data_IF_847455178055
#
_entry.id   IF_847455178055
#
_cell.length_a   1.000
_cell.length_b   1.000
_cell.length_c   1.000
_cell.angle_alpha   90.00
_cell.angle_beta   90.00
_cell.angle_gamma   90.00
#
_symmetry.space_group_name_H-M   'P 1'
#
loop_
_entity.id
_entity.type
_entity.pdbx_description
1 polymer ?
#
# COMPACT_ATOMS: atom_id res chain seq x y z
N UNK A 1 -1.68 39.75 -33.03
CA UNK A 1 -0.94 38.21 -33.45
C UNK A 1 -1.32 37.42 -32.30
N UNK A 2 -2.23 36.12 -32.47
CA UNK A 2 -2.45 35.27 -31.54
C UNK A 2 -1.49 34.18 -31.46
N UNK A 3 -1.19 34.35 -29.54
CA UNK A 3 -0.55 33.65 -29.91
C UNK A 3 -0.58 31.88 -29.72
N UNK A 4 -0.58 31.58 -30.32
CA UNK A 4 -1.09 29.50 -30.41
C UNK A 4 -0.32 29.21 -29.46
N UNK A 5 -0.20 28.64 -28.39
CA UNK A 5 0.67 27.95 -27.46
C UNK A 5 1.07 26.69 -28.23
N UNK A 6 2.29 27.05 -28.42
CA UNK A 6 3.26 25.70 -28.98
C UNK A 6 2.69 24.65 -27.74
N UNK A 7 2.05 23.60 -28.42
CA UNK A 7 1.74 22.56 -28.07
C UNK A 7 3.04 21.51 -27.42
N UNK A 8 3.72 21.82 -26.57
CA UNK A 8 4.76 20.82 -25.85
C UNK A 8 4.28 19.84 -25.97
N UNK A 9 5.50 18.54 -26.63
CA UNK A 9 5.28 16.90 -26.50
C UNK A 9 4.50 16.61 -25.45
N UNK A 10 4.21 16.04 -25.23
CA UNK A 10 3.04 15.31 -23.78
C UNK A 10 5.05 14.36 -23.17
N UNK A 11 4.88 14.55 -21.60
CA UNK A 11 6.29 14.21 -21.07
C UNK A 11 5.80 12.80 -20.84
N UNK A 12 6.64 11.53 -21.22
CA UNK A 12 6.57 10.12 -21.64
C UNK A 12 7.20 9.25 -20.45
N UNK A 13 6.28 8.93 -19.70
CA UNK A 13 6.73 8.35 -18.30
C UNK A 13 6.73 6.89 -18.27
N UNK A 14 7.83 5.97 -17.93
CA UNK A 14 7.54 4.30 -17.86
C UNK A 14 7.68 4.33 -16.40
N UNK A 15 6.07 3.62 -16.36
CA UNK A 15 6.48 3.52 -14.52
C UNK A 15 6.54 1.70 -14.78
N UNK A 16 7.74 1.56 -13.98
CA UNK A 16 7.99 -0.10 -13.47
C UNK A 16 8.00 -0.29 -12.46
N UNK A 17 6.71 -1.47 -12.31
CA UNK A 17 6.37 -1.75 -11.23
C UNK A 17 5.27 -2.69 -11.13
N UNK A 18 5.54 -4.00 -10.33
CA UNK A 18 3.99 -4.73 -10.35
C UNK A 18 3.13 -4.72 -10.66
N UNK A 19 2.47 -5.44 -12.21
CA UNK A 19 1.06 -5.41 -12.50
C UNK A 19 0.17 -6.61 -12.04
N UNK A 20 -1.33 -6.24 -12.20
CA UNK A 20 -1.99 -7.37 -12.09
C UNK A 20 -2.04 -8.67 -13.03
N UNK A 21 -2.53 -9.73 -12.71
CA UNK A 21 -3.21 -10.29 -11.50
C UNK A 21 -2.79 -10.15 -10.07
N UNK A 22 -1.54 -10.45 -9.93
CA UNK A 22 -0.56 -10.70 -8.87
C UNK A 22 -1.25 -9.39 -7.90
N UNK A 23 -2.77 -9.68 -6.98
CA UNK A 23 -2.98 -8.61 -6.41
C UNK A 23 -2.11 -7.80 -4.79
N UNK A 24 -1.47 -7.13 -4.65
CA UNK A 24 -1.05 -6.11 -3.20
C UNK A 24 -0.57 -4.81 -3.60
N UNK A 25 -0.66 -4.61 -2.14
CA UNK A 25 -1.11 -2.80 -2.20
C UNK A 25 -0.11 -2.13 -3.34
N UNK A 26 1.28 -2.62 -4.10
CA UNK A 26 1.99 -1.97 -4.70
C UNK A 26 1.46 -2.09 -6.10
N UNK A 27 1.00 -3.01 -6.17
CA UNK A 27 -0.16 -3.16 -8.05
C UNK A 27 -1.18 -2.35 -7.80
N UNK A 28 -1.46 -2.67 -6.89
CA UNK A 28 -3.08 -1.39 -6.53
C UNK A 28 -2.66 -0.28 -6.87
N UNK A 29 -1.72 0.22 -6.37
CA UNK A 29 -1.26 1.67 -6.28
C UNK A 29 -1.04 1.77 -7.82
N UNK A 30 0.27 0.90 -8.32
CA UNK A 30 0.68 1.42 -9.49
C UNK A 30 -0.51 1.63 -10.55
N UNK A 31 -1.27 0.22 -10.58
CA UNK A 31 -2.35 0.53 -11.16
C UNK A 31 -3.43 1.60 -11.30
N UNK A 32 -3.77 2.53 -9.80
CA UNK A 32 -4.19 3.56 -9.68
C UNK A 32 -3.89 4.54 -10.48
N UNK A 33 -2.49 5.06 -9.81
CA UNK A 33 -1.18 5.83 -10.56
C UNK A 33 -1.66 5.76 -12.12
N UNK A 34 -1.19 4.83 -12.81
CA UNK A 34 -1.12 5.17 -14.40
C UNK A 34 -2.51 5.45 -14.48
N UNK A 35 -3.99 4.89 -14.26
CA UNK A 35 -4.82 5.18 -14.72
C UNK A 35 -5.17 6.81 -14.49
N UNK A 36 -4.81 7.51 -13.40
CA UNK A 36 -4.94 8.99 -12.82
C UNK A 36 -4.38 9.53 -13.64
N UNK A 37 -2.74 8.90 -14.15
CA UNK A 37 -1.95 10.17 -14.83
C UNK A 37 -1.94 10.27 -16.11
N UNK A 38 -2.83 9.00 -17.17
CA UNK A 38 -3.16 9.06 -18.28
C UNK A 38 -4.47 10.06 -18.29
N UNK A 39 -4.91 10.46 -17.67
CA UNK A 39 -5.75 11.47 -17.25
C UNK A 39 -5.49 12.75 -17.71
N UNK A 40 -4.23 13.43 -17.31
CA UNK A 40 -3.67 14.25 -16.79
C UNK A 40 -2.91 14.90 -18.05
N UNK A 41 -3.12 16.12 -19.09
CA UNK A 41 -3.38 16.77 -20.05
C UNK A 41 -1.63 17.27 -19.97
N UNK A 42 -0.61 16.48 -20.72
CA UNK A 42 0.43 16.80 -21.46
C UNK A 42 1.79 15.46 -20.55
N UNK A 43 0.55 14.65 -19.80
CA UNK A 43 1.54 13.41 -19.36
C UNK A 43 1.18 11.83 -20.64
N UNK A 44 2.04 11.43 -20.58
CA UNK A 44 2.04 10.52 -21.05
C UNK A 44 2.75 8.82 -20.41
N UNK A 45 1.97 8.08 -19.70
CA UNK A 45 2.25 7.25 -18.69
C UNK A 45 2.20 5.80 -19.72
N UNK A 46 3.33 4.73 -19.67
CA UNK A 46 3.01 3.43 -19.94
C UNK A 46 3.50 2.64 -18.37
N UNK A 47 2.94 1.34 -18.44
CA UNK A 47 3.50 0.25 -17.74
C UNK A 47 4.60 -0.76 -18.04
N UNK A 48 6.15 -0.41 -17.24
CA UNK A 48 6.69 -1.73 -17.89
C UNK A 48 6.27 -2.58 -16.27
N UNK A 49 6.22 -3.82 -16.44
CA UNK A 49 5.36 -5.08 -15.32
C UNK A 49 7.17 -5.56 -15.41
N UNK A 50 7.55 -5.43 -13.94
CA UNK A 50 8.61 -6.21 -12.95
C UNK A 50 8.27 -7.71 -13.21
N UNK A 51 6.90 -8.18 -13.47
CA UNK A 51 6.58 -10.04 -13.94
C UNK A 51 5.79 -9.91 -14.98
N UNK A 52 6.41 -9.67 -16.15
CA UNK A 52 5.97 -10.00 -17.73
C UNK A 52 5.35 -11.31 -17.50
N UNK A 53 4.50 -12.05 -17.93
CA UNK A 53 3.69 -13.16 -18.07
C UNK A 53 4.03 -13.73 -19.65
N UNK A 54 4.77 -15.37 -19.20
CA UNK A 54 4.88 -15.94 -20.14
C UNK A 54 4.04 -17.19 -20.05
N UNK A 55 3.94 -17.71 -21.05
CA UNK A 55 3.08 -19.17 -21.64
C UNK A 55 2.47 -20.20 -19.93
N UNK A 56 1.32 -19.92 -19.85
CA UNK A 56 0.99 -20.66 -19.06
C UNK A 56 1.62 -22.02 -18.18
N UNK A 57 1.54 -22.64 -19.14
CA UNK A 57 2.71 -24.13 -19.03
C UNK A 57 4.06 -23.73 -18.00
N UNK A 58 4.54 -22.48 -18.44
CA UNK A 58 5.74 -22.79 -17.79
C UNK A 58 6.00 -21.46 -15.96
N UNK A 59 4.55 -20.93 -16.06
CA UNK A 59 4.55 -20.43 -14.75
C UNK A 59 4.46 -21.44 -13.38
N UNK A 60 4.42 -22.52 -13.47
CA UNK A 60 3.61 -23.39 -12.21
C UNK A 60 5.24 -23.68 -11.76
N UNK A 61 6.61 -23.50 -12.07
CA UNK A 61 8.01 -24.01 -11.61
C UNK A 61 8.58 -22.68 -11.38
N UNK A 62 8.63 -22.46 -10.03
CA UNK A 62 8.73 -21.30 -9.39
C UNK A 62 10.17 -20.55 -9.85
N UNK A 63 11.59 -21.80 -10.27
CA UNK A 63 12.75 -21.70 -10.46
C UNK A 63 12.81 -20.67 -11.94
N UNK A 64 12.47 -22.16 -12.34
CA UNK A 64 12.32 -21.73 -14.02
C UNK A 64 11.74 -20.41 -14.91
N UNK A 65 10.72 -20.24 -13.82
CA UNK A 65 9.49 -18.70 -14.12
C UNK A 65 11.13 -17.98 -13.85
N UNK A 66 11.71 -17.69 -12.80
CA UNK A 66 12.41 -16.47 -12.23
C UNK A 66 13.90 -16.55 -13.26
N UNK A 67 14.31 -17.59 -13.78
CA UNK A 67 15.46 -17.62 -14.60
C UNK A 67 14.79 -17.02 -16.17
N UNK A 68 13.73 -17.04 -16.42
CA UNK A 68 13.27 -16.53 -17.68
C UNK A 68 12.86 -15.06 -17.83
N UNK A 69 12.08 -14.85 -16.90
CA UNK A 69 11.40 -13.58 -16.50
C UNK A 69 12.83 -12.65 -16.54
N UNK A 70 13.88 -12.69 -15.66
CA UNK A 70 14.64 -11.37 -15.39
C UNK A 70 15.45 -11.09 -16.82
N UNK A 71 15.67 -12.18 -18.08
CA UNK A 71 16.60 -11.79 -19.07
C UNK A 71 15.79 -10.92 -20.18
N UNK A 72 14.21 -11.43 -19.70
CA UNK A 72 13.32 -10.60 -20.87
C UNK A 72 12.82 -9.60 -20.32
N UNK A 73 12.86 -9.26 -18.69
CA UNK A 73 12.65 -8.00 -18.29
C UNK A 73 13.44 -7.02 -18.65
N UNK A 74 14.97 -7.29 -18.57
CA UNK A 74 16.47 -6.61 -19.12
C UNK A 74 15.79 -6.12 -20.38
N UNK A 75 15.84 -7.20 -21.07
CA UNK A 75 15.26 -6.76 -22.41
C UNK A 75 14.24 -5.96 -22.90
N UNK A 76 13.16 -6.18 -22.39
CA UNK A 76 12.21 -5.16 -22.42
C UNK A 76 11.97 -3.72 -22.18
N UNK A 77 12.93 -3.47 -20.93
CA UNK A 77 13.66 -2.33 -20.35
C UNK A 77 14.92 -1.38 -21.65
N UNK A 78 15.78 -2.33 -22.15
CA UNK A 78 16.75 -1.99 -22.82
C UNK A 78 15.77 -1.39 -24.76
N UNK A 79 14.92 -1.96 -24.95
CA UNK A 79 13.59 -1.41 -25.79
C UNK A 79 12.90 -0.27 -25.56
N UNK A 80 12.15 -0.04 -24.29
CA UNK A 80 11.38 0.63 -24.10
C UNK A 80 11.81 1.86 -23.52
N UNK A 81 12.67 1.81 -22.96
CA UNK A 81 13.81 3.14 -22.01
C UNK A 81 14.26 4.34 -22.65
N UNK A 82 14.76 4.01 -23.82
CA UNK A 82 14.98 5.23 -24.79
C UNK A 82 13.88 5.84 -25.16
N UNK A 83 12.64 5.30 -25.57
CA UNK A 83 11.43 6.08 -25.76
C UNK A 83 10.61 7.19 -24.91
N UNK A 84 11.22 6.95 -23.18
CA UNK A 84 10.85 7.76 -22.30
C UNK A 84 11.64 8.86 -21.83
N UNK A 85 10.60 10.06 -21.26
CA UNK A 85 11.70 11.09 -20.61
C UNK A 85 11.87 10.62 -19.27
N UNK A 86 11.04 10.24 -18.43
CA UNK A 86 11.61 9.86 -17.03
C UNK A 86 10.69 8.09 -16.73
N UNK A 87 11.94 7.97 -16.10
CA UNK A 87 11.51 6.39 -15.36
C UNK A 87 11.54 6.49 -13.80
N UNK A 88 10.11 6.23 -13.70
CA UNK A 88 9.54 5.54 -12.52
C UNK A 88 9.32 4.51 -11.84
N UNK A 89 10.46 3.85 -10.86
CA UNK A 89 9.97 2.60 -10.57
C UNK A 89 10.54 2.23 -9.32
N UNK A 90 8.97 1.74 -9.00
CA UNK A 90 8.38 0.92 -7.74
C UNK A 90 9.56 -0.24 -7.33
N UNK A 91 9.75 0.05 -6.12
CA UNK A 91 10.65 -1.09 -4.97
C UNK A 91 10.28 -1.53 -4.03
N UNK A 92 10.02 -2.68 -3.98
CA UNK A 92 10.38 -3.14 -2.45
C UNK A 92 11.98 -3.60 -1.90
N UNK A 93 11.84 -4.23 -0.70
CA UNK A 93 12.85 -4.48 -0.03
C UNK A 93 13.93 -6.08 -0.34
N UNK A 94 15.21 -6.36 -0.04
CA UNK A 94 15.98 -7.10 -0.56
C UNK A 94 15.81 -7.72 -1.90
N UNK A 95 15.85 -9.10 -1.47
CA UNK A 95 15.89 -9.51 -3.37
C UNK A 95 14.86 -9.02 -4.60
N UNK A 96 13.83 -8.19 -4.01
CA UNK A 96 13.06 -7.63 -4.59
C UNK A 96 13.80 -6.09 -5.31
N UNK A 97 14.60 -5.88 -4.32
CA UNK A 97 15.30 -4.52 -4.61
C UNK A 97 16.85 -4.98 -5.64
N UNK A 98 17.22 -6.28 -5.57
CA UNK A 98 18.01 -6.23 -6.52
C UNK A 98 17.46 -6.75 -7.75
N UNK A 99 16.76 -7.45 -8.24
CA UNK A 99 15.34 -8.04 -9.51
C UNK A 99 15.17 -7.03 -10.30
N UNK A 100 14.15 -6.10 -9.73
CA UNK A 100 13.16 -5.17 -10.14
C UNK A 100 14.35 -4.09 -10.57
N UNK A 101 14.27 -2.82 -9.13
CA UNK A 101 14.49 -1.36 -9.62
C UNK A 101 16.04 -1.72 -9.95
N UNK A 102 16.90 -2.61 -9.47
CA UNK A 102 18.68 -2.01 -9.60
C UNK A 102 18.84 -2.37 -11.57
N UNK A 103 18.52 -3.41 -12.05
CA UNK A 103 18.38 -3.29 -13.47
C UNK A 103 17.63 -2.57 -14.42
N UNK A 104 16.67 -1.76 -13.81
CA UNK A 104 16.21 -0.50 -14.54
C UNK A 104 16.65 0.72 -14.00
N UNK A 105 17.56 0.84 -12.66
CA UNK A 105 18.31 2.15 -12.38
C UNK A 105 19.59 1.82 -13.84
N UNK A 106 20.19 0.50 -13.82
CA UNK A 106 21.62 0.22 -14.72
C UNK A 106 20.89 0.87 -16.44
N UNK A 107 19.91 0.53 -16.62
CA UNK A 107 19.21 0.80 -18.55
C UNK A 107 18.89 2.05 -18.05
N UNK A 108 18.63 2.47 -17.11
CA UNK A 108 18.09 4.27 -17.67
C UNK A 108 19.52 4.87 -17.42
N UNK A 109 20.67 4.58 -16.96
CA UNK A 109 22.10 5.53 -16.49
C UNK A 109 22.55 4.99 -17.98
N UNK A 110 22.55 3.23 -18.30
CA UNK A 110 23.15 3.51 -19.81
C UNK A 110 22.72 4.44 -21.07
N UNK A 111 21.15 4.55 -20.74
CA UNK A 111 20.41 5.90 -21.91
C UNK A 111 20.43 7.13 -21.47
N UNK A 112 20.78 7.40 -20.25
CA UNK A 112 21.15 8.89 -19.59
C UNK A 112 19.68 9.70 -18.82
N UNK A 113 18.46 8.39 -18.82
CA UNK A 113 17.47 8.69 -18.16
C UNK A 113 17.11 9.20 -16.89
N UNK A 114 16.46 10.21 -16.92
CA UNK A 114 16.33 10.67 -15.31
C UNK A 114 15.32 9.28 -14.47
N UNK A 115 15.68 9.28 -13.43
CA UNK A 115 14.71 8.22 -12.60
C UNK A 115 14.04 8.27 -10.92
N UNK A 116 13.67 7.65 -10.86
CA UNK A 116 12.34 8.27 -9.68
C UNK A 116 12.34 7.02 -9.28
N UNK A 117 13.38 7.06 -8.01
CA UNK A 117 12.74 5.73 -7.06
C UNK A 117 11.73 5.68 -5.96
N UNK A 118 10.74 4.99 -6.47
CA UNK A 118 9.32 5.03 -5.73
C UNK A 118 9.64 3.81 -4.15
N UNK A 119 9.82 3.84 -2.55
CA UNK A 119 10.31 2.78 -2.48
C UNK A 119 9.17 2.68 -1.54
N UNK A 120 8.95 1.76 -1.04
CA UNK A 120 7.35 1.40 -0.59
C UNK A 120 7.35 0.18 0.22
N UNK A 121 8.20 -0.09 1.04
CA UNK A 121 8.58 -1.64 1.72
C UNK A 121 8.21 -0.97 3.24
N UNK A 122 7.56 -1.49 4.32
CA UNK A 122 7.84 -1.22 5.69
C UNK A 122 9.41 -2.16 6.58
N UNK A 123 9.65 -2.71 5.50
CA UNK A 123 11.25 -3.57 5.98
C UNK A 123 12.17 -2.71 5.82
N UNK A 124 12.30 -1.13 5.24
CA UNK A 124 12.68 -0.24 5.11
C UNK A 124 14.36 -0.06 5.54
N UNK A 125 13.75 0.83 7.14
CA UNK A 125 14.91 0.07 7.81
C UNK A 125 16.46 -1.38 8.35
N UNK A 126 15.27 -2.04 7.78
CA UNK A 126 15.82 -3.66 8.29
C UNK A 126 16.96 -3.81 6.62
N UNK A 127 15.89 -3.71 6.13
CA UNK A 127 17.00 -3.85 4.56
C UNK A 127 17.98 -2.71 4.35
N UNK A 128 18.07 -1.21 4.51
CA UNK A 128 18.97 -0.60 4.81
C UNK A 128 20.50 -1.13 5.84
N UNK A 129 19.80 -1.30 6.66
CA UNK A 129 20.58 -1.93 7.59
C UNK A 129 21.58 -3.07 7.27
N UNK A 130 20.66 -4.63 6.80
CA UNK A 130 21.07 -5.16 6.55
C UNK A 130 22.10 -5.70 5.67
N UNK A 131 21.54 -4.67 4.04
CA UNK A 131 22.30 -4.80 2.83
C UNK A 131 23.15 -3.69 2.31
N UNK A 132 24.35 -4.07 2.43
CA UNK A 132 26.12 -3.14 2.17
C UNK A 132 25.22 -2.36 0.51
N UNK A 133 24.76 -3.08 -0.18
CA UNK A 133 24.72 -2.81 -1.17
C UNK A 133 23.48 -2.01 -1.50
N UNK A 134 22.50 -1.53 -0.85
CA UNK A 134 21.31 -0.62 -0.80
C UNK A 134 21.71 0.49 -0.97
N UNK A 135 21.97 1.36 0.08
CA UNK A 135 22.49 3.01 0.34
C UNK A 135 23.09 3.10 -0.86
N UNK A 136 24.30 2.69 -1.69
CA UNK A 136 25.08 2.89 -2.58
C UNK A 136 24.09 2.86 -3.55
N UNK A 137 23.08 2.08 -4.27
CA UNK A 137 22.58 1.77 -5.10
C UNK A 137 21.50 2.63 -5.04
N UNK A 138 21.06 3.31 -4.07
CA UNK A 138 19.56 4.12 -4.06
C UNK A 138 20.05 5.55 -4.28
N UNK A 139 21.00 5.73 -3.55
CA UNK A 139 22.01 7.49 -4.00
C UNK A 139 22.07 7.54 -5.10
N UNK A 140 22.11 6.52 -6.44
CA UNK A 140 22.04 6.95 -7.90
C UNK A 140 20.76 7.15 -8.58
N UNK A 141 19.60 7.04 -7.74
CA UNK A 141 18.51 7.57 -8.35
C UNK A 141 18.60 9.44 -8.33
N UNK A 142 17.32 9.83 -9.40
CA UNK A 142 17.84 11.55 -9.31
C UNK A 142 16.63 11.93 -8.33
N UNK A 143 15.91 10.87 -8.31
CA UNK A 143 14.64 11.20 -7.39
C UNK A 143 14.15 9.98 -5.97
N UNK A 144 14.10 10.38 -5.04
CA UNK A 144 14.03 9.04 -4.31
C UNK A 144 12.62 9.69 -3.72
N UNK A 145 11.23 8.96 -3.90
CA UNK A 145 10.31 9.45 -3.27
C UNK A 145 9.56 7.82 -2.34
N UNK A 146 8.93 8.55 -1.30
CA UNK A 146 8.40 7.55 -0.65
C UNK A 146 7.04 7.70 0.11
N UNK A 147 6.07 6.56 0.06
CA UNK A 147 4.93 7.03 0.65
C UNK A 147 4.31 7.67 1.67
N UNK A 148 5.20 7.73 2.54
CA UNK A 148 4.74 8.25 4.34
C UNK A 148 6.18 8.65 4.82
N UNK A 149 5.36 9.68 5.53
CA UNK A 149 6.49 10.50 7.09
C UNK A 149 7.87 9.42 7.79
N UNK A 150 6.82 8.35 7.90
CA UNK A 150 7.48 7.56 8.64
C UNK A 150 8.77 6.78 7.52
N UNK A 151 8.98 7.02 6.16
CA UNK A 151 9.80 6.42 5.34
C UNK A 151 10.68 7.41 5.23
N UNK A 152 10.45 8.83 5.34
CA UNK A 152 11.22 9.79 5.14
C UNK A 152 12.15 9.61 6.21
N UNK A 153 11.87 9.22 7.25
CA UNK A 153 12.24 9.18 8.60
C UNK A 153 13.42 8.21 8.68
N UNK A 154 13.29 7.39 8.31
CA UNK A 154 13.84 5.66 8.32
C UNK A 154 14.98 6.47 7.15
N UNK A 155 14.89 6.83 5.95
CA UNK A 155 15.40 7.00 4.81
C UNK A 155 16.53 7.85 5.40
N UNK A 156 16.23 8.74 6.55
CA UNK A 156 17.06 10.28 6.72
C UNK A 156 18.37 9.51 7.86
N UNK A 157 18.04 8.32 8.51
CA UNK A 157 18.98 7.72 9.81
C UNK A 157 20.02 7.13 8.54
N UNK A 158 20.20 6.85 7.17
CA UNK A 158 21.19 6.24 6.52
C UNK A 158 21.22 7.38 5.89
N UNK A 159 21.32 9.11 5.98
CA UNK A 159 21.62 9.77 5.15
C UNK A 159 21.18 10.28 3.49
N UNK A 160 19.96 9.63 3.64
CA UNK A 160 19.49 9.62 2.33
C UNK A 160 17.95 10.17 2.46
N UNK A 161 18.10 11.66 1.73
CA UNK A 161 16.89 12.67 1.68
C UNK A 161 16.04 11.78 0.46
N UNK A 162 14.79 12.03 1.07
CA UNK A 162 13.70 11.27 0.49
C UNK A 162 12.73 12.49 0.32
N UNK A 163 11.75 12.36 -0.48
CA UNK A 163 10.39 13.01 -0.88
C UNK A 163 9.16 12.17 -0.29
N UNK A 164 8.64 12.50 0.66
CA UNK A 164 6.85 11.94 0.93
C UNK A 164 5.93 12.35 -0.08
N UNK A 165 5.37 11.84 -1.18
CA UNK A 165 4.38 11.42 -2.22
C UNK A 165 3.43 10.59 -1.14
N UNK A 166 2.28 10.61 -0.81
CA UNK A 166 1.39 9.83 0.08
C UNK A 166 0.15 8.60 -1.26
N UNK A 167 0.34 7.69 -0.72
CA UNK A 167 -0.62 6.57 -1.17
C UNK A 167 -2.04 7.48 -1.54
N UNK A 168 -2.79 7.56 -2.59
CA UNK A 168 -4.07 8.06 -2.45
C UNK A 168 -4.86 6.97 -2.61
N UNK A 169 -6.03 7.47 -2.11
CA UNK A 169 -7.16 6.15 -2.64
C UNK A 169 -8.46 7.25 -2.97
N UNK A 170 -8.90 5.95 -3.82
CA UNK A 170 -10.40 6.49 -4.79
C UNK A 170 -11.51 6.44 -4.19
N UNK A 171 -11.29 8.01 -3.38
CA UNK A 171 -12.79 8.20 -1.79
C UNK A 171 -14.21 7.90 -2.41
N UNK A 172 -14.22 8.21 -3.43
CA UNK A 172 -15.52 8.51 -4.23
C UNK A 172 -15.97 6.61 -4.27
N UNK A 173 -15.29 5.88 -4.50
CA UNK A 173 -15.41 4.73 -4.47
C UNK A 173 -16.70 4.19 -3.34
N UNK A 174 -15.79 4.66 -1.76
CA UNK A 174 -16.04 4.22 -0.71
C UNK A 174 -17.60 5.03 -0.35
N UNK A 175 -18.60 4.16 0.17
CA UNK A 175 -19.50 5.12 0.52
C UNK A 175 -19.38 5.40 2.33
N UNK A 176 -19.17 6.42 1.95
CA UNK A 176 -19.16 7.05 3.74
C UNK A 176 -21.16 6.83 4.54
N UNK A 177 -20.65 5.76 5.47
CA UNK A 177 -22.06 5.72 6.27
C UNK A 177 -21.51 6.31 7.75
N UNK A 178 -22.27 6.93 8.06
CA UNK A 178 -22.17 7.41 9.75
C UNK A 178 -22.86 5.90 10.50
N UNK A 179 -22.10 5.36 11.50
CA UNK A 179 -22.17 3.88 12.06
C UNK A 179 -22.44 4.47 13.51
N UNK A 180 -24.01 4.76 13.46
CA UNK A 180 -24.71 5.22 15.04
C UNK A 180 -26.26 4.08 14.81
N UNK A 181 -26.29 3.20 15.78
CA UNK A 181 -25.52 2.76 16.28
C UNK A 181 -24.63 1.91 15.74
N UNK A 182 -23.20 1.98 15.86
CA UNK A 182 -21.94 0.52 15.63
C UNK A 182 -23.17 -1.18 15.85
N UNK A 183 -22.51 -1.59 14.94
CA UNK A 183 -23.23 -3.27 14.69
C UNK A 183 -21.76 -3.73 15.17
N UNK A 184 -21.52 -4.91 15.75
CA UNK A 184 -20.69 -5.81 15.81
C UNK A 184 -20.05 -6.36 14.79
N UNK A 185 -19.95 -6.03 13.81
CA UNK A 185 -19.43 -6.54 12.73
C UNK A 185 -18.35 -5.81 12.32
N UNK A 186 -16.75 -6.22 12.71
CA UNK A 186 -15.50 -6.47 12.49
C UNK A 186 -14.65 -6.73 11.14
N UNK A 187 -14.28 -5.68 10.47
CA UNK A 187 -13.42 -6.11 8.91
C UNK A 187 -12.26 -6.32 9.31
N UNK A 188 -10.97 -6.98 8.86
CA UNK A 188 -9.61 -7.01 8.53
C UNK A 188 -9.27 -7.87 7.36
N UNK A 189 -8.36 -6.58 6.31
CA UNK A 189 -8.27 -7.23 5.23
C UNK A 189 -6.92 -6.62 4.81
N UNK A 190 -5.71 -8.40 5.28
CA UNK A 190 -4.92 -8.09 4.99
C UNK A 190 -3.96 -9.24 4.17
N UNK A 191 -3.02 -9.33 3.44
CA UNK A 191 -2.83 -10.58 3.34
C UNK A 191 -2.10 -11.79 4.30
N UNK A 192 -2.56 -12.64 3.92
CA UNK A 192 -1.80 -13.75 5.10
C UNK A 192 -0.50 -14.03 4.92
N UNK A 193 0.49 -12.98 5.40
CA UNK A 193 1.70 -13.03 5.45
C UNK A 193 2.49 -12.44 7.08
N UNK A 194 3.28 -13.17 7.47
CA UNK A 194 3.48 -13.27 9.29
C UNK A 194 3.53 -11.79 9.85
N UNK A 195 3.96 -10.96 8.83
CA UNK A 195 3.85 -9.82 9.06
C UNK A 195 2.78 -8.88 8.98
N UNK A 196 1.51 -9.28 8.80
CA UNK A 196 0.79 -8.67 8.94
C UNK A 196 -0.47 -9.12 9.93
N UNK A 197 0.12 -10.34 10.49
CA UNK A 197 -0.53 -10.96 11.91
C UNK A 197 -1.56 -11.40 12.04
N UNK A 198 -2.61 -11.49 11.23
CA UNK A 198 -3.89 -11.91 11.13
C UNK A 198 -4.30 -12.80 12.23
N UNK A 199 -3.19 -13.66 12.83
CA UNK A 199 -3.02 -14.29 13.92
C UNK A 199 -3.62 -13.40 15.13
N UNK A 200 -2.54 -12.26 15.51
CA UNK A 200 -2.84 -11.80 16.82
C UNK A 200 -4.23 -11.02 16.29
N UNK A 201 -5.01 -10.37 15.24
CA UNK A 201 -6.33 -10.08 14.73
C UNK A 201 -7.47 -10.76 15.44
N UNK A 202 -7.22 -12.71 15.30
CA UNK A 202 -7.71 -13.40 15.93
C UNK A 202 -7.82 -13.65 16.94
N UNK A 203 -6.96 -13.65 17.27
CA UNK A 203 -6.83 -13.48 18.65
C UNK A 203 -7.45 -12.48 19.45
N UNK A 204 -7.17 -11.10 19.60
CA UNK A 204 -7.93 -9.79 19.84
C UNK A 204 -9.47 -10.37 19.96
N UNK A 205 -9.97 -11.01 18.72
CA UNK A 205 -11.68 -11.53 18.61
C UNK A 205 -11.86 -12.20 19.22
N UNK A 206 -11.33 -13.22 19.60
CA UNK A 206 -11.61 -13.61 20.89
C UNK A 206 -11.90 -13.10 22.37
N UNK A 207 -11.01 -12.50 22.58
CA UNK A 207 -11.66 -11.34 23.82
C UNK A 207 -12.68 -9.87 23.23
N UNK A 208 -12.92 -10.06 21.97
CA UNK A 208 -14.01 -8.97 21.71
C UNK A 208 -15.41 -9.78 21.72
N UNK A 209 -15.60 -11.26 21.45
CA UNK A 209 -16.45 -12.32 21.21
C UNK A 209 -16.88 -12.79 23.05
N UNK A 210 -15.71 -12.35 23.56
CA UNK A 210 -16.15 -12.85 25.27
C UNK A 210 -17.25 -11.72 25.45
N UNK A 211 -17.22 -10.34 25.21
CA UNK A 211 -17.99 -9.28 25.61
C UNK A 211 -19.12 -9.58 25.25
N UNK A 212 -18.83 -9.57 22.91
CA UNK A 212 -19.80 -9.15 23.00
C UNK A 212 -19.97 -10.07 21.86
N UNK A 213 -21.41 -11.15 22.66
CA UNK A 213 -21.53 -12.37 21.94
C UNK A 213 -21.72 -12.60 20.34
N UNK A 214 -22.28 -11.67 20.10
CA UNK A 214 -23.13 -11.61 18.93
C UNK A 214 -21.97 -10.98 17.67
N UNK A 215 -20.86 -10.63 18.23
CA UNK A 215 -19.67 -9.88 17.36
C UNK A 215 -19.26 -10.99 16.28
N UNK A 216 -19.05 -10.63 14.85
CA UNK A 216 -18.73 -11.59 13.67
C UNK A 216 -17.59 -10.62 13.24
N UNK A 217 -16.59 -11.18 12.36
CA UNK A 217 -15.23 -11.16 11.97
C UNK A 217 -15.44 -11.28 10.35
N UNK A 218 -15.36 -10.29 9.35
CA UNK A 218 -14.96 -10.84 8.34
C UNK A 218 -13.87 -10.79 7.81
N UNK A 219 -12.65 -11.33 7.26
CA UNK A 219 -11.51 -11.98 7.08
C UNK A 219 -11.32 -11.82 5.63
N UNK A 220 -10.48 -10.79 5.08
CA UNK A 220 -10.03 -10.93 3.69
C UNK A 220 -9.02 -10.85 3.66
N UNK A 221 -8.36 -11.67 2.59
CA UNK A 221 -6.86 -12.17 2.34
C UNK A 221 -7.18 -13.67 1.75
N UNK A 222 -5.28 -13.41 1.42
CA UNK A 222 -4.93 -14.69 1.17
C UNK A 222 -3.31 -14.99 1.36
N UNK A 223 -2.80 -16.20 1.32
CA UNK A 223 -1.15 -16.50 1.66
C UNK A 223 -0.81 -17.42 1.97
N UNK A 224 0.48 -17.15 2.46
CA UNK A 224 1.30 -18.24 3.02
C UNK A 224 0.74 -19.18 4.32
N UNK A 225 -0.09 -18.46 5.32
CA UNK A 225 -0.67 -18.54 6.73
C UNK A 225 -2.05 -18.88 6.50
N UNK A 226 -2.60 -19.31 5.30
CA UNK A 226 -4.22 -19.68 5.05
C UNK A 226 -4.68 -20.70 6.40
N UNK A 227 -3.74 -21.87 5.99
CA UNK A 227 -3.94 -23.12 6.90
C UNK A 227 -3.73 -22.96 8.20
N UNK A 228 -2.59 -22.31 9.03
CA UNK A 228 -2.39 -21.64 10.26
C UNK A 228 -3.49 -21.02 11.03
N UNK A 229 -4.44 -19.80 10.01
CA UNK A 229 -4.79 -19.19 10.60
C UNK A 229 -6.54 -19.72 10.91
N UNK A 230 -6.82 -20.53 9.89
CA UNK A 230 -7.81 -21.29 10.12
C UNK A 230 -7.90 -22.36 11.24
N UNK A 231 -6.77 -22.92 11.20
CA UNK A 231 -6.30 -24.24 12.26
C UNK A 231 -6.70 -22.77 13.50
N UNK A 232 -6.15 -22.09 13.73
CA UNK A 232 -5.78 -21.30 14.85
C UNK A 232 -7.38 -20.22 15.45
N UNK A 233 -8.10 -19.90 14.31
CA UNK A 233 -9.83 -19.52 14.34
C UNK A 233 -10.62 -21.00 14.71
N UNK A 234 -10.60 -22.16 14.57
CA UNK A 234 -10.91 -23.46 15.55
C UNK A 234 -10.64 -23.65 16.48
N UNK A 235 -9.02 -23.72 16.83
CA UNK A 235 -8.52 -23.80 18.39
C UNK A 235 -9.32 -22.68 19.65
N UNK A 236 -9.37 -21.53 18.77
CA UNK A 236 -9.51 -20.77 19.76
C UNK A 236 -11.36 -20.94 19.79
N UNK A 237 -11.75 -21.66 19.05
CA UNK A 237 -13.33 -21.74 19.20
C UNK A 237 -13.95 -20.27 18.76
N UNK A 238 -14.22 -19.59 17.64
CA UNK A 238 -14.05 -18.52 17.44
C UNK A 238 -15.29 -18.87 16.75
N UNK A 239 -16.49 -17.84 16.83
CA UNK A 239 -17.79 -17.61 16.07
C UNK A 239 -18.03 -17.19 15.21
N UNK A 240 -18.80 -16.66 14.06
CA UNK A 240 -19.50 -15.40 13.46
C UNK A 240 -17.70 -15.29 12.63
N UNK A 241 -17.02 -16.13 12.11
CA UNK A 241 -15.92 -15.59 11.50
C UNK A 241 -16.03 -16.18 9.43
N UNK A 242 -15.83 -15.21 9.41
CA UNK A 242 -16.07 -15.51 7.97
C UNK A 242 -14.84 -14.73 6.31
N UNK A 243 -13.90 -16.22 6.71
CA UNK A 243 -12.62 -15.92 5.55
C UNK A 243 -13.42 -15.71 4.21
N UNK A 244 -13.28 -15.02 3.56
CA UNK A 244 -13.70 -14.32 2.39
C UNK A 244 -12.65 -15.03 1.09
N UNK A 245 -11.48 -15.14 1.54
CA UNK A 245 -10.12 -15.28 0.48
C UNK A 245 -9.61 -13.72 -0.14
N UNK A 246 -9.11 -14.09 -1.39
CA UNK A 246 -8.75 -12.88 -1.77
C UNK A 246 -9.92 -12.33 -2.37
N UNK A 247 -10.39 -11.13 -2.48
CA UNK A 247 -11.24 -9.89 -2.95
C UNK A 247 -10.61 -9.47 -3.85
N UNK A 248 -11.30 -8.98 -4.87
CA UNK A 248 -11.07 -7.97 -5.79
C UNK A 248 -10.57 -6.39 -5.71
N UNK A 249 -10.13 -5.71 -5.61
CA UNK A 249 -10.41 -4.17 -5.99
C UNK A 249 -11.34 -3.42 -6.05
N UNK A 250 -12.22 -3.93 -6.89
CA UNK A 250 -13.78 -3.40 -7.63
C UNK A 250 -14.50 -3.71 -5.98
N UNK A 251 -14.69 -4.76 -5.63
CA UNK A 251 -15.70 -5.36 -4.78
C UNK A 251 -15.48 -5.18 -3.16
N UNK A 252 -14.44 -4.41 -2.95
CA UNK A 252 -13.71 -4.17 -1.59
C UNK A 252 -14.56 -3.02 -1.20
N UNK A 253 -15.53 -1.98 -1.88
CA UNK A 253 -16.35 -0.92 -1.16
C UNK A 253 -17.38 -1.58 -0.81
N UNK A 254 -17.73 -2.63 -1.05
CA UNK A 254 -18.88 -3.61 -0.53
C UNK A 254 -18.70 -3.72 0.60
N UNK A 255 -17.67 -4.84 0.53
CA UNK A 255 -17.14 -5.56 1.92
C UNK A 255 -16.76 -4.49 3.24
N UNK A 256 -16.54 -3.04 2.88
CA UNK A 256 -16.76 -2.35 4.09
C UNK A 256 -17.85 -1.84 4.16
N UNK A 257 -18.98 -1.72 3.56
CA UNK A 257 -20.14 -1.14 3.67
C UNK A 257 -20.93 -2.22 4.77
N UNK A 258 -20.45 -3.52 4.66
CA UNK A 258 -20.90 -4.87 5.60
C UNK A 258 -20.44 -4.52 6.56
N UNK A 259 -18.88 -3.62 7.00
CA UNK A 259 -18.67 -3.74 8.51
C UNK A 259 -19.13 -2.49 8.99
N UNK A 260 -18.59 -2.48 10.84
CA UNK A 260 -18.71 -1.65 11.16
C UNK A 260 -17.44 -0.72 12.01
N UNK A 261 -16.47 -1.83 11.78
CA UNK A 261 -14.85 -1.61 13.07
C UNK A 261 -14.24 -2.28 11.80
N UNK A 262 -13.20 -1.11 11.79
CA UNK A 262 -11.82 -1.93 11.18
C UNK A 262 -10.96 -2.65 12.12
N UNK A 263 -10.41 -3.72 12.04
CA UNK A 263 -9.18 -4.32 13.06
C UNK A 263 -7.76 -4.64 12.36
N UNK A 264 -6.72 -3.84 12.52
CA UNK A 264 -5.71 -4.06 12.03
C UNK A 264 -4.51 -4.95 13.37
N UNK A 265 -3.79 -5.48 12.89
CA UNK A 265 -2.49 -5.71 13.87
C UNK A 265 -1.26 -6.11 12.96
N UNK A 266 -0.81 -5.62 11.89
CA UNK A 266 -0.23 -5.53 11.60
C UNK A 266 1.26 -5.35 12.41
N UNK A 267 2.49 -6.14 12.24
CA UNK A 267 3.80 -6.00 13.09
C UNK A 267 4.74 -5.06 12.44
N UNK A 268 3.97 -4.53 10.69
CA UNK A 268 5.19 -4.21 10.22
C UNK A 268 4.12 -3.80 9.25
N UNK A 269 3.92 -2.12 8.65
CA UNK A 269 3.19 -1.45 8.01
C UNK A 269 4.17 -0.42 7.58
N UNK A 270 3.80 0.30 6.17
CA UNK A 270 4.36 1.64 6.02
C UNK A 270 3.26 2.70 6.02
N UNK A 271 2.25 2.48 5.05
CA UNK A 271 0.64 3.08 4.53
C UNK A 271 0.31 2.26 4.43
N UNK A 272 -1.09 2.04 5.43
CA UNK A 272 -1.89 0.82 5.00
C UNK A 272 -2.87 1.58 3.77
N UNK A 273 -3.15 1.29 2.93
CA UNK A 273 -4.08 1.64 2.08
C UNK A 273 -6.07 1.61 2.75
N UNK A 274 -5.50 0.36 3.31
CA UNK A 274 -6.81 -0.30 4.18
C UNK A 274 -7.29 0.54 5.40
N UNK A 275 -6.88 1.34 6.19
CA UNK A 275 -6.64 2.14 7.10
C UNK A 275 -7.91 3.22 6.32
N UNK A 276 -6.99 3.95 5.21
CA UNK A 276 -7.56 4.96 4.56
C UNK A 276 -8.92 4.72 3.50
N UNK A 277 -8.96 3.53 3.38
CA UNK A 277 -10.29 2.88 2.87
C UNK A 277 -11.05 2.70 3.94
N UNK A 278 -10.68 2.08 5.38
CA UNK A 278 -11.68 2.30 6.21
C UNK A 278 -12.03 3.81 6.76
N UNK A 279 -11.38 4.54 6.76
CA UNK A 279 -11.42 5.97 6.88
C UNK A 279 -13.03 6.71 6.29
N UNK A 280 -12.37 6.23 4.85
CA UNK A 280 -13.37 7.08 3.47
C UNK A 280 -14.79 6.62 3.81
N UNK A 281 -14.84 4.95 3.95
CA UNK A 281 -16.10 4.22 4.48
C UNK A 281 -16.95 4.88 5.63
N UNK A 282 -16.05 5.47 6.66
CA UNK A 282 -16.46 5.85 8.00
C UNK A 282 -16.21 4.53 8.86
N UNK A 283 -15.35 3.93 9.08
CA UNK A 283 -15.15 2.81 10.07
C UNK A 283 -14.37 3.15 10.96
N UNK A 284 -14.37 3.27 12.11
CA UNK A 284 -13.48 3.82 13.43
C UNK A 284 -12.91 2.49 13.18
N UNK A 285 -11.49 3.13 13.27
CA UNK A 285 -10.27 2.05 13.13
C UNK A 285 -9.55 1.73 14.60
N UNK A 286 -9.22 0.59 14.81
CA UNK A 286 -8.36 -0.30 16.33
C UNK A 286 -7.09 -1.00 15.22
N UNK A 287 -6.14 -0.27 15.58
CA UNK A 287 -4.98 -0.90 15.20
C UNK A 287 -3.42 -0.64 16.37
N UNK A 288 -2.61 -1.57 15.78
CA UNK A 288 -1.15 -1.79 16.11
C UNK A 288 -0.67 -0.28 16.06
N UNK A 289 0.43 0.22 16.45
CA UNK A 289 1.17 1.37 16.46
C UNK A 289 2.56 0.88 15.35
N UNK A 290 2.27 -0.50 14.73
CA UNK A 290 3.42 -0.83 14.01
C UNK A 290 3.69 0.40 13.15
N UNK A 291 5.33 1.02 12.25
CA UNK A 291 6.00 1.95 11.92
C UNK A 291 5.21 2.80 10.98
N UNK A 292 4.57 3.04 10.04
CA UNK A 292 3.88 4.22 9.43
C UNK A 292 2.67 4.07 9.93
N UNK A 293 2.11 3.34 10.63
CA UNK A 293 0.71 3.70 11.01
C UNK A 293 0.60 5.13 12.09
N UNK A 294 0.92 5.04 12.87
CA UNK A 294 0.88 6.43 13.95
C UNK A 294 1.23 7.75 13.15
N UNK A 295 1.44 7.67 11.89
CA UNK A 295 1.68 8.52 10.85
C UNK A 295 0.06 9.06 10.35
N UNK A 296 -0.66 8.21 10.57
CA UNK A 296 -1.90 7.81 9.65
C UNK A 296 -2.96 7.84 10.63
N UNK A 297 -2.78 7.72 11.95
CA UNK A 297 -4.00 6.98 12.65
C UNK A 297 -2.71 7.89 13.94
N UNK A 298 -3.68 8.80 14.51
CA UNK A 298 -3.63 9.52 15.81
C UNK A 298 -4.57 8.86 16.69
N UNK A 299 -4.04 8.07 17.96
CA UNK A 299 -4.31 7.52 18.84
C UNK A 299 -5.65 8.82 19.79
N UNK A 300 -6.71 8.29 20.01
CA UNK A 300 -7.93 9.00 20.68
C UNK A 300 -8.41 10.17 19.62
N UNK A 301 -7.42 10.21 18.30
CA UNK A 301 -8.06 11.42 17.26
C UNK A 301 -8.70 10.81 16.26
N UNK A 302 -8.05 10.17 15.80
CA UNK A 302 -8.42 9.37 13.73
C UNK A 302 -8.64 7.65 14.50
N UNK A 303 -8.60 7.42 15.39
CA UNK A 303 -8.44 5.75 15.60
C UNK A 303 -8.25 5.41 16.79
N UNK A 304 -7.91 4.11 17.64
CA UNK A 304 -7.20 3.42 18.46
C UNK A 304 -6.11 2.72 18.31
N UNK A 305 -5.10 2.83 19.20
CA UNK A 305 -3.50 2.04 18.56
C UNK A 305 -3.26 1.88 20.41
N UNK A 306 -2.89 0.11 19.63
CA UNK A 306 -2.25 -0.84 20.85
C UNK A 306 -0.36 -0.84 20.24
N UNK A 307 -0.44 -1.47 21.26
CA UNK A 307 1.01 -1.66 20.69
C UNK A 307 0.96 -3.49 19.72
N UNK A 308 2.09 -3.69 19.09
CA UNK A 308 2.62 -4.77 18.58
C UNK A 308 2.48 -5.75 19.05
N UNK A 309 1.50 -6.91 18.55
CA UNK A 309 0.89 -8.06 19.31
C UNK A 309 0.51 -8.14 20.65
N UNK A 310 -0.11 -7.03 20.79
CA UNK A 310 -1.00 -6.60 22.19
C UNK A 310 -2.35 -7.08 21.35
N UNK A 311 -2.74 -8.30 21.63
CA UNK A 311 -4.45 -8.64 20.81
C UNK A 311 -4.99 -8.17 22.39
N UNK A 312 -4.77 -8.48 23.52
CA UNK A 312 -5.61 -7.73 25.01
C UNK A 312 -5.99 -6.49 24.50
N UNK A 313 -5.17 -5.56 24.11
CA UNK A 313 -4.84 -4.09 23.89
C UNK A 313 -5.76 -3.85 22.79
N UNK A 314 -5.81 -4.69 21.89
CA UNK A 314 -6.76 -4.28 20.24
C UNK A 314 -8.02 -5.06 21.10
N UNK A 315 -8.42 -5.94 21.49
CA UNK A 315 -9.48 -6.17 22.17
C UNK A 315 -10.63 -5.07 22.70
N UNK A 316 -9.50 -4.35 23.91
CA UNK A 316 -10.00 -3.76 25.00
C UNK A 316 -10.21 -2.35 24.41
N UNK A 317 -9.39 -2.23 23.34
CA UNK A 317 -9.72 -0.53 22.17
C UNK A 317 -10.95 -0.96 21.60
N UNK A 318 -11.26 -2.01 20.84
CA UNK A 318 -12.33 -2.39 19.98
C UNK A 318 -13.74 -2.28 20.79
N UNK A 319 -14.16 -3.15 22.01
CA UNK A 319 -14.84 -3.14 23.32
C UNK A 319 -15.73 -1.93 23.65
N UNK A 320 -14.53 -0.76 23.90
CA UNK A 320 -14.37 0.78 24.17
C UNK A 320 -15.14 1.32 22.94
N UNK A 321 -15.31 1.00 21.51
CA UNK A 321 -15.92 2.10 20.79
C UNK A 321 -17.48 1.60 21.10
N UNK A 322 -17.76 0.42 21.73
CA UNK A 322 -19.16 -0.08 21.94
C UNK A 322 -19.65 0.59 23.09
N UNK A 323 -18.77 0.88 24.12
CA UNK A 323 -18.94 1.07 25.73
C UNK A 323 -19.38 2.52 25.16
N UNK A 324 -18.28 3.68 24.78
CA UNK A 324 -18.21 5.03 24.61
C UNK A 324 -18.79 5.73 22.81
N UNK A 325 -19.99 5.40 22.82
CA UNK A 325 -20.82 5.99 21.36
C UNK A 325 -19.96 7.36 21.07
N UNK A 326 -19.93 7.88 21.66
CA UNK A 326 -19.41 9.80 21.81
C UNK A 326 -18.16 9.45 20.88
N UNK A 327 -17.55 8.51 21.49
CA UNK A 327 -15.83 8.45 21.27
C UNK A 327 -15.58 7.93 19.91
N UNK A 328 -16.77 6.58 19.57
CA UNK A 328 -16.64 6.05 17.96
C UNK A 328 -17.21 6.85 17.30
N UNK A 329 -18.16 8.23 17.10
CA UNK A 329 -18.76 8.73 16.58
C UNK A 329 -17.39 10.50 16.31
N UNK A 330 -16.62 10.53 17.22
CA UNK A 330 -15.57 11.80 16.97
C UNK A 330 -14.62 11.16 16.33
N UNK A 331 -14.21 9.79 16.53
CA UNK A 331 -12.98 9.32 15.66
C UNK A 331 -13.39 9.13 14.17
N UNK A 332 -14.75 9.03 13.93
CA UNK A 332 -15.04 8.66 12.52
C UNK A 332 -15.15 9.89 11.73
N UNK A 333 -15.53 11.49 12.07
CA UNK A 333 -15.55 12.42 12.15
C UNK A 333 -14.47 12.98 11.52
N UNK A 334 -12.96 12.94 12.84
CA UNK A 334 -12.05 12.91 12.15
C UNK A 334 -11.22 12.56 11.35
N UNK A 335 -11.35 11.16 11.47
CA UNK A 335 -11.17 10.18 10.37
C UNK A 335 -11.10 10.45 8.92
N UNK A 336 -12.61 11.30 9.01
CA UNK A 336 -13.10 11.52 7.46
C UNK A 336 -12.14 12.73 6.72
N UNK A 337 -11.71 13.43 7.92
CA UNK A 337 -11.27 14.67 8.38
C UNK A 337 -9.82 14.67 6.86
N UNK A 338 -9.26 13.51 8.00
CA UNK A 338 -7.63 13.13 7.33
C UNK A 338 -7.79 12.21 6.12
N UNK A 339 -8.88 11.98 5.67
CA UNK A 339 -8.70 11.20 4.14
C UNK A 339 -8.37 12.00 3.36
N UNK A 340 -8.87 13.64 3.24
CA UNK A 340 -8.48 14.79 2.36
C UNK A 340 -7.84 14.33 2.15
N UNK A 341 -6.38 14.31 3.04
CA UNK A 341 -4.86 14.40 2.37
C UNK A 341 -4.19 13.17 1.46
N UNK A 342 -5.03 12.23 1.58
CA UNK A 342 -4.70 11.38 0.61
C UNK A 342 -5.84 10.49 -0.46
N UNK A 343 -6.49 11.66 -1.19
CA UNK A 343 -7.12 12.42 -2.31
C UNK A 343 -6.29 12.39 -3.40
N UNK A 344 -6.37 12.46 -4.86
CA UNK A 344 -5.44 12.17 -5.94
C UNK A 344 -5.20 13.58 -6.20
N UNK A 345 -6.48 14.78 -5.99
CA UNK A 345 -6.36 16.34 -6.07
C UNK A 345 -5.38 16.51 -5.19
N UNK A 346 -5.32 15.74 -4.03
CA UNK A 346 -3.98 16.36 -2.90
C UNK A 346 -2.38 15.99 -3.70
N UNK A 347 -2.16 14.69 -4.27
CA UNK A 347 -0.65 14.42 -4.27
C UNK A 347 -0.22 14.44 -6.03
N UNK A 348 -1.61 15.12 -6.69
CA UNK A 348 -1.40 15.01 -8.30
C UNK A 348 -0.13 15.93 -8.55
N UNK A 349 -0.76 16.98 -8.01
CA UNK A 349 0.39 18.08 -8.09
C UNK A 349 1.35 17.76 -8.07
N UNK A 350 1.61 17.00 -7.01
CA UNK A 350 3.34 16.50 -6.55
C UNK A 350 3.86 15.96 -7.43
N UNK A 351 3.05 14.96 -7.86
CA UNK A 351 3.74 14.21 -9.00
C UNK A 351 3.97 14.54 -10.63
N UNK A 352 3.36 15.49 -10.53
CA UNK A 352 3.46 16.65 -12.06
C UNK A 352 4.42 17.27 -12.04
N UNK A 353 4.51 17.98 -10.85
CA UNK A 353 5.82 18.53 -10.88
C UNK A 353 7.11 18.54 -10.99
N UNK A 354 7.09 16.65 -10.28
CA UNK A 354 8.26 16.37 -10.32
C UNK A 354 8.66 15.42 -11.59
N UNK A 355 7.51 14.97 -12.33
CA UNK A 355 8.09 14.71 -13.81
C UNK A 355 8.52 16.02 -14.81
N UNK A 356 7.34 16.92 -14.21
CA UNK A 356 7.72 18.27 -15.53
C UNK A 356 9.89 19.08 -14.82
N UNK A 357 9.88 18.92 -13.70
CA UNK A 357 11.09 18.96 -13.06
C UNK A 357 12.09 18.10 -13.94
N UNK A 358 12.08 16.89 -13.51
CA UNK A 358 13.11 15.62 -14.44
C UNK A 358 12.96 15.79 -15.76
N UNK A 359 11.78 16.10 -16.45
CA UNK A 359 11.98 16.20 -18.07
C UNK A 359 12.52 17.73 -18.38
N UNK A 360 12.56 18.83 -17.72
CA UNK A 360 13.15 19.46 -17.67
C UNK A 360 14.64 20.20 -17.83
N UNK A 361 15.28 19.19 -16.76
CA UNK A 361 16.52 19.26 -16.69
C UNK A 361 17.22 18.47 -17.27
N UNK A 362 16.97 18.42 -18.74
CA UNK A 362 17.55 17.73 -19.94
C UNK A 362 18.51 18.64 -21.33
#
# INVERSE_FOLDING_TARGET
MNNVPIKSRPIRVLLVAPALPIVGGQSVQADRLMRRLSEVPGIEVELQPINPQFLPKFQRIKYLRTLLTIPKYIMDLLVRVPSFDVIHIFSASYTSFVISPTPALAVSKLYRKPTILNYRSGEAEDHLRRWRSAVPTIRRFDRIVVPSRYLVDVFSMFGISAEAIFNFVETERFRFRKREPLRPVFLTNRNFEAHYNVACALRSFKGIQAAIAEARLIVVGDGPERTSLHELAGSLGLKGIDFRGSVRPEQMPAVYDEADVYLNASSIDNMPNSIIEAFSAGLPVVSTNAGGIPYIVEHECTGLLSEIDDDEGLARNAIRLFDEPSLAGQLITEARNEVERYTWEKVSDQWIELYRSLAASR
#
